data_IF_265057085846
#
_entry.id   IF_265057085846
#
_cell.length_a   1.000
_cell.length_b   1.000
_cell.length_c   1.000
_cell.angle_alpha   90.00
_cell.angle_beta   90.00
_cell.angle_gamma   90.00
#
_symmetry.space_group_name_H-M   'P 1'
#
loop_
_entity.id
_entity.type
_entity.pdbx_description
1 polymer ?
#
# COMPACT_ATOMS: atom_id res chain seq x y z
N UNK A 1 12.64 -8.37 -15.09
CA UNK A 1 12.02 -8.47 -13.42
C UNK A 1 10.53 -8.64 -14.03
N UNK A 2 9.94 -9.61 -13.54
CA UNK A 2 7.93 -10.08 -13.87
C UNK A 2 7.63 -8.95 -13.29
N UNK A 3 7.02 -8.33 -14.00
CA UNK A 3 5.75 -6.82 -13.57
C UNK A 3 4.99 -7.90 -12.29
N UNK A 4 5.28 -7.25 -11.11
CA UNK A 4 4.23 -7.73 -9.90
C UNK A 4 3.24 -7.16 -9.61
N UNK A 5 2.88 -6.26 -10.46
CA UNK A 5 1.48 -5.18 -10.21
C UNK A 5 0.58 -5.50 -10.83
N UNK A 6 -0.04 -6.55 -10.64
CA UNK A 6 -1.14 -7.21 -11.50
C UNK A 6 -1.75 -8.28 -10.32
N UNK A 7 -2.83 -8.86 -10.87
CA UNK A 7 -3.56 -10.01 -10.22
C UNK A 7 -2.90 -11.05 -10.71
N UNK A 8 -2.30 -11.66 -11.20
CA UNK A 8 -1.80 -12.73 -11.34
C UNK A 8 -0.56 -12.70 -10.46
N UNK A 9 0.03 -11.87 -10.13
CA UNK A 9 1.22 -11.71 -8.69
C UNK A 9 0.74 -12.50 -7.23
N UNK A 10 -0.84 -12.17 -7.32
CA UNK A 10 -1.31 -12.36 -6.21
C UNK A 10 -0.83 -14.00 -5.86
N UNK A 11 -0.42 -14.86 -6.23
CA UNK A 11 0.05 -16.28 -5.79
C UNK A 11 1.19 -16.20 -5.25
N UNK A 12 2.36 -15.41 -5.43
CA UNK A 12 3.83 -14.72 -5.10
C UNK A 12 2.87 -14.09 -4.12
N UNK A 13 2.71 -13.02 -3.93
CA UNK A 13 2.28 -12.49 -2.73
C UNK A 13 1.56 -13.13 -1.37
N UNK A 14 0.82 -13.88 -1.82
CA UNK A 14 -0.23 -14.75 -0.44
C UNK A 14 0.99 -15.49 -0.08
N UNK A 15 1.77 -16.21 -1.13
CA UNK A 15 2.61 -17.11 -0.48
C UNK A 15 3.89 -16.69 0.44
N UNK A 16 4.31 -15.23 -0.18
CA UNK A 16 5.19 -14.82 1.42
C UNK A 16 4.69 -14.26 2.32
N UNK A 17 3.23 -14.36 2.11
CA UNK A 17 2.79 -13.67 2.99
C UNK A 17 2.36 -14.91 4.13
N UNK A 18 2.30 -15.61 3.43
CA UNK A 18 1.96 -16.97 4.31
C UNK A 18 3.27 -17.52 4.73
N UNK A 19 4.63 -17.80 4.57
CA UNK A 19 5.65 -18.07 4.78
C UNK A 19 5.61 -17.07 6.01
N UNK A 20 5.92 -15.70 5.82
CA UNK A 20 6.25 -14.87 6.67
C UNK A 20 5.34 -15.09 7.75
N UNK A 21 4.06 -15.22 7.67
CA UNK A 21 2.75 -15.42 9.10
C UNK A 21 3.14 -17.05 9.94
N UNK A 22 3.90 -17.37 9.20
CA UNK A 22 4.34 -19.04 9.90
C UNK A 22 5.40 -18.62 11.01
N UNK A 23 6.45 -17.61 10.07
CA UNK A 23 7.94 -17.44 10.45
C UNK A 23 7.50 -16.45 12.12
N UNK A 24 6.65 -15.42 11.85
CA UNK A 24 5.97 -14.85 12.64
C UNK A 24 5.63 -15.62 14.26
N UNK A 25 4.48 -16.76 13.63
CA UNK A 25 3.93 -17.42 14.50
C UNK A 25 5.06 -18.86 15.52
N UNK A 26 6.32 -18.62 14.88
CA UNK A 26 7.38 -19.16 15.37
C UNK A 26 7.90 -18.47 16.63
N UNK A 27 8.42 -17.46 16.02
CA UNK A 27 8.93 -16.15 16.61
C UNK A 27 8.71 -15.65 17.83
N UNK A 28 7.59 -15.71 17.75
CA UNK A 28 6.63 -14.90 19.08
C UNK A 28 6.83 -14.96 20.51
N UNK A 29 7.74 -16.79 21.10
CA UNK A 29 7.88 -16.38 22.43
C UNK A 29 9.82 -16.64 22.23
N UNK A 30 9.98 -16.22 21.16
CA UNK A 30 11.88 -16.74 21.11
C UNK A 30 12.37 -15.25 20.82
N UNK A 31 12.21 -14.29 20.25
CA UNK A 31 12.96 -13.40 20.05
C UNK A 31 12.03 -12.10 19.65
N UNK A 32 11.68 -11.00 20.32
CA UNK A 32 10.64 -10.12 19.91
C UNK A 32 11.35 -8.51 19.42
N UNK A 33 12.30 -8.66 19.18
CA UNK A 33 13.14 -7.49 18.30
C UNK A 33 12.88 -8.11 16.89
N UNK A 34 13.18 -9.47 16.27
CA UNK A 34 13.17 -10.22 15.11
C UNK A 34 11.75 -10.49 14.44
N UNK A 35 11.38 -10.73 15.61
CA UNK A 35 9.81 -10.74 15.52
C UNK A 35 9.03 -9.83 15.15
N UNK A 36 9.11 -8.25 15.90
CA UNK A 36 8.71 -7.19 14.74
C UNK A 36 9.14 -6.49 13.83
N UNK A 37 10.00 -6.84 13.40
CA UNK A 37 10.72 -6.69 12.26
C UNK A 37 10.11 -7.55 11.22
N UNK A 38 9.88 -8.83 10.98
CA UNK A 38 9.47 -10.10 10.39
C UNK A 38 7.75 -9.86 10.39
N UNK A 39 7.44 -9.19 11.41
CA UNK A 39 5.32 -8.86 11.66
C UNK A 39 5.31 -8.01 10.42
N UNK A 40 6.86 -6.41 10.48
CA UNK A 40 6.32 -5.68 9.33
C UNK A 40 6.46 -6.11 7.78
N UNK A 41 7.32 -7.02 7.65
CA UNK A 41 7.46 -7.50 6.51
C UNK A 41 6.10 -8.53 6.20
N UNK A 42 5.65 -9.15 6.92
CA UNK A 42 4.46 -9.94 7.08
C UNK A 42 3.30 -9.08 6.43
N UNK A 43 2.93 -7.65 6.93
CA UNK A 43 2.14 -6.89 7.44
C UNK A 43 2.50 -6.05 5.63
N UNK A 44 3.34 -6.05 4.95
CA UNK A 44 4.12 -5.52 3.62
C UNK A 44 3.24 -6.64 2.93
N UNK A 45 3.80 -7.55 2.99
CA UNK A 45 3.33 -8.74 2.04
C UNK A 45 2.01 -9.13 1.90
N UNK A 46 1.10 -8.46 2.71
CA UNK A 46 0.07 -8.60 3.05
C UNK A 46 -1.40 -7.83 2.55
N UNK A 47 -0.83 -6.47 2.98
CA UNK A 47 -0.92 -5.35 1.33
C UNK A 47 -0.39 -5.64 0.23
N UNK A 48 0.81 -6.44 -0.11
CA UNK A 48 0.63 -6.80 -1.50
C UNK A 48 -0.11 -7.68 -1.95
N UNK A 49 -0.81 -8.76 -1.21
CA UNK A 49 -1.67 -9.94 -1.50
C UNK A 49 -2.88 -9.23 -1.32
N UNK A 50 -3.18 -8.08 -0.43
CA UNK A 50 -4.39 -7.94 -0.76
C UNK A 50 -4.68 -6.64 -1.90
N UNK A 51 -3.75 -6.18 -2.37
CA UNK A 51 -3.54 -5.27 -3.71
C UNK A 51 -3.77 -6.26 -5.08
N UNK A 52 -2.80 -7.05 -5.19
CA UNK A 52 -3.26 -8.15 -6.07
C UNK A 52 -4.69 -8.80 -6.13
N UNK A 53 -5.22 -8.92 -5.19
CA UNK A 53 -6.27 -9.37 -5.41
C UNK A 53 -6.97 -8.58 -5.66
N UNK A 54 -7.68 -7.41 -4.89
CA UNK A 54 -8.52 -6.13 -5.39
C UNK A 54 -8.20 -5.22 -6.65
N UNK A 55 -6.88 -5.70 -7.46
CA UNK A 55 -6.98 -6.00 -8.96
C UNK A 55 -8.15 -6.77 -9.74
N UNK A 56 -8.53 -7.69 -8.99
CA UNK A 56 -9.21 -8.18 -10.28
C UNK A 56 -10.58 -8.39 -10.48
N UNK A 57 -11.23 -7.13 -9.70
CA UNK A 57 -12.47 -6.68 -9.86
C UNK A 57 -12.51 -5.05 -10.08
N UNK A 58 -13.01 -3.86 -10.89
CA UNK A 58 -12.94 -2.70 -10.90
C UNK A 58 -14.02 -2.01 -9.63
N UNK A 59 -14.34 -2.76 -9.01
CA UNK A 59 -15.31 -1.71 -7.44
C UNK A 59 -14.05 -1.45 -6.50
N UNK A 60 -13.25 -2.00 -6.47
CA UNK A 60 -11.97 -1.97 -5.88
C UNK A 60 -10.96 -0.89 -6.06
N UNK A 61 -10.76 -0.87 -7.52
CA UNK A 61 -9.75 -0.14 -8.01
C UNK A 61 -9.74 1.51 -6.82
N UNK A 62 -10.61 1.98 -5.92
CA UNK A 62 -10.16 3.01 -4.99
C UNK A 62 -9.33 2.33 -4.13
N UNK A 63 -9.48 1.01 -3.47
CA UNK A 63 -8.73 0.40 -2.32
C UNK A 63 -7.09 0.26 -2.61
N UNK A 64 -7.16 0.02 -3.89
CA UNK A 64 -5.91 -0.53 -5.09
C UNK A 64 -4.78 0.79 -4.24
N UNK A 65 -5.50 1.89 -4.87
CA UNK A 65 -4.75 3.45 -4.66
C UNK A 65 -4.28 3.44 -3.43
N UNK A 66 -5.83 3.30 -2.72
CA UNK A 66 -5.67 3.55 -1.00
C UNK A 66 -4.18 2.33 -0.68
N UNK A 67 -3.93 1.17 -0.72
CA UNK A 67 -3.14 0.18 -0.35
C UNK A 67 -1.59 0.59 -1.36
N UNK A 68 -1.27 1.51 -2.65
CA UNK A 68 -0.06 1.75 -3.03
C UNK A 68 0.24 2.74 -2.42
N UNK A 69 -0.97 3.52 -1.69
CA UNK A 69 -0.10 4.99 -1.16
C UNK A 69 0.27 4.49 0.51
N UNK A 70 -0.84 3.40 0.52
CA UNK A 70 -0.05 3.07 2.02
C UNK A 70 1.03 2.47 2.23
N UNK A 71 1.70 1.94 1.22
CA UNK A 71 3.11 0.81 0.97
C UNK A 71 4.11 2.28 0.81
N UNK A 72 4.03 3.32 0.33
CA UNK A 72 5.05 4.28 0.45
C UNK A 72 5.75 4.21 2.11
N UNK A 73 5.38 4.26 3.08
CA UNK A 73 5.63 4.11 4.51
C UNK A 73 6.89 3.07 4.57
N UNK A 74 6.73 2.19 3.70
CA UNK A 74 7.65 1.14 3.95
C UNK A 74 8.72 1.38 2.59
N UNK A 75 8.98 2.31 2.26
CA UNK A 75 9.98 2.50 1.24
C UNK A 75 11.58 2.48 2.00
N UNK A 76 11.66 2.65 2.96
CA UNK A 76 13.17 1.93 3.69
C UNK A 76 13.36 0.45 3.62
N UNK A 77 12.40 -0.47 3.78
CA UNK A 77 12.58 -1.76 3.40
C UNK A 77 12.06 -2.33 2.14
N UNK A 78 11.50 -1.70 1.27
CA UNK A 78 10.57 -1.97 -0.39
C UNK A 78 11.72 -0.91 -0.92
N UNK A 79 11.78 -1.48 -2.58
CA UNK A 79 12.03 -0.57 -3.41
C UNK A 79 11.67 0.75 -4.13
N UNK A 80 12.41 1.96 -3.44
CA UNK A 80 11.59 2.66 -3.82
C UNK A 80 10.91 3.56 -5.25
N UNK A 81 11.60 2.92 -6.26
CA UNK A 81 11.33 2.60 -7.40
C UNK A 81 9.64 2.38 -7.62
N UNK A 82 9.98 1.01 -7.27
CA UNK A 82 8.42 0.66 -7.28
C UNK A 82 7.56 0.76 -6.43
N UNK A 83 7.50 1.27 -5.17
CA UNK A 83 6.30 1.89 -4.70
C UNK A 83 6.43 3.22 -5.16
N UNK A 84 6.72 4.20 -5.38
CA UNK A 84 6.23 6.01 -5.76
C UNK A 84 5.66 5.15 -7.21
N UNK A 85 6.13 4.15 -8.85
CA UNK A 85 5.30 4.13 -9.50
C UNK A 85 3.86 2.99 -9.64
N UNK A 86 3.56 2.27 -8.69
CA UNK A 86 2.41 1.81 -8.45
C UNK A 86 1.45 2.28 -7.88
N UNK A 87 2.37 3.53 -6.64
CA UNK A 87 0.90 4.60 -6.14
C UNK A 87 0.34 5.73 -7.43
N UNK A 88 1.69 5.79 -7.87
CA UNK A 88 1.28 7.01 -8.95
C UNK A 88 0.41 6.79 -10.24
N UNK A 89 0.76 5.43 -10.54
CA UNK A 89 -0.21 4.91 -11.96
C UNK A 89 -1.69 4.26 -11.47
N UNK A 90 -1.35 3.52 -10.05
CA UNK A 90 -2.76 3.52 -9.70
C UNK A 90 -3.66 4.60 -9.55
N UNK A 91 -3.22 5.80 -8.99
CA UNK A 91 -3.81 6.99 -8.78
C UNK A 91 -4.17 7.47 -10.48
N UNK A 92 -3.22 7.38 -11.42
CA UNK A 92 -3.31 8.03 -12.69
C UNK A 92 -4.49 7.02 -12.73
N UNK A 93 -4.70 6.00 -13.10
CA UNK A 93 -5.91 5.13 -13.88
C UNK A 93 -6.95 5.80 -13.14
N UNK A 94 -7.01 5.82 -11.46
CA UNK A 94 -8.07 6.75 -11.26
C UNK A 94 -8.91 8.26 -11.17
N UNK A 95 -7.72 8.93 -12.11
CA UNK A 95 -7.64 10.20 -12.28
C UNK A 95 -7.72 10.71 -10.87
N UNK A 96 -6.80 10.29 -10.47
CA UNK A 96 -6.30 11.13 -8.62
C UNK A 96 -5.12 12.09 -9.20
N UNK A 97 -5.09 12.99 -10.84
CA UNK A 97 -4.03 13.77 -11.08
C UNK A 97 -3.25 14.39 -9.57
N UNK A 98 -3.75 14.49 -8.82
CA UNK A 98 -2.69 15.18 -7.86
C UNK A 98 -1.81 14.20 -7.22
N UNK A 99 -2.63 13.14 -6.38
CA UNK A 99 -1.78 12.03 -5.89
C UNK A 99 -0.61 11.57 -7.07
N UNK A 100 -1.30 11.27 -8.30
CA UNK A 100 -0.03 10.69 -9.87
C UNK A 100 0.62 11.72 -9.86
N UNK A 101 0.79 12.91 -9.75
CA UNK A 101 1.76 13.63 -10.34
C UNK A 101 2.65 13.76 -9.39
N UNK A 102 2.02 14.02 -7.55
CA UNK A 102 3.15 13.56 -6.96
C UNK A 102 4.28 12.67 -6.81
N UNK A 103 3.81 11.37 -6.76
CA UNK A 103 4.20 10.42 -7.08
C UNK A 103 5.37 9.70 -8.22
N UNK A 104 4.59 10.00 -9.55
CA UNK A 104 5.74 9.86 -10.48
C UNK A 104 6.52 10.82 -10.91
N UNK A 105 6.37 12.30 -10.06
CA UNK A 105 7.30 13.43 -10.21
C UNK A 105 8.54 12.85 -9.48
N UNK A 106 8.43 12.34 -8.20
CA UNK A 106 9.26 11.90 -7.09
C UNK A 106 9.95 10.41 -7.65
N UNK A 107 9.15 9.72 -8.48
CA UNK A 107 9.90 8.90 -9.27
C UNK A 107 11.08 9.13 -10.39
N UNK A 108 10.98 10.34 -11.16
CA UNK A 108 11.56 10.72 -12.11
C UNK A 108 12.94 11.00 -11.03
N UNK A 109 12.77 12.00 -9.94
CA UNK A 109 14.13 11.69 -9.00
C UNK A 109 14.52 10.99 -8.92
N UNK A 110 14.06 9.96 -8.30
CA UNK A 110 14.59 8.30 -8.29
C UNK A 110 15.43 7.97 -9.46
N UNK A 111 14.86 7.92 -10.53
CA UNK A 111 15.57 7.52 -11.71
C UNK A 111 16.49 8.44 -12.26
N UNK A 112 16.59 9.60 -11.93
CA UNK A 112 18.33 10.38 -12.00
C UNK A 112 18.94 9.99 -11.04
N UNK A 113 18.48 9.79 -9.50
CA UNK A 113 19.44 9.05 -8.57
C UNK A 113 20.27 7.46 -9.12
N UNK A 114 19.14 6.49 -9.56
CA UNK A 114 19.87 5.39 -9.90
C UNK A 114 20.75 5.58 -11.44
N UNK A 115 20.00 6.14 -12.27
CA UNK A 115 21.45 6.56 -13.52
C UNK A 115 22.72 7.32 -12.55
N UNK A 116 22.55 8.26 -12.00
CA UNK A 116 24.04 8.59 -11.35
C UNK A 116 24.64 7.97 -10.08
N UNK A 117 23.29 6.66 -9.75
CA UNK A 117 24.59 5.82 -8.63
C UNK A 117 24.41 6.28 -7.46
N UNK A 118 23.31 7.79 -7.47
CA UNK A 118 23.37 8.07 -5.93
C UNK A 118 22.00 7.71 -5.20
N UNK A 119 22.76 7.60 -4.02
CA UNK A 119 22.13 7.23 -2.74
C UNK A 119 21.02 7.70 -2.02
N UNK A 120 20.88 8.76 -2.47
CA UNK A 120 19.79 9.60 -1.58
C UNK A 120 19.11 10.75 -2.54
N UNK A 121 17.90 10.90 -2.35
CA UNK A 121 17.22 11.83 -3.66
C UNK A 121 16.02 13.10 -2.54
N UNK A 122 16.01 14.10 -2.53
CA UNK A 122 15.34 15.03 -2.02
C UNK A 122 13.64 14.43 -1.78
N UNK A 123 13.47 13.85 -0.44
CA UNK A 123 11.76 13.53 -0.26
C UNK A 123 10.93 14.88 0.36
N UNK A 124 11.35 16.09 0.24
CA UNK A 124 11.09 17.38 0.43
C UNK A 124 9.50 17.33 0.03
N UNK A 125 8.51 16.44 -0.80
CA UNK A 125 7.31 16.77 -1.16
C UNK A 125 6.65 15.76 -0.07
N UNK A 126 6.94 15.07 0.16
CA UNK A 126 6.72 14.25 0.85
C UNK A 126 6.55 14.52 3.11
N UNK A 127 7.59 15.61 3.30
CA UNK A 127 8.29 16.50 4.69
C UNK A 127 6.80 16.31 5.73
N UNK A 128 6.07 16.39 4.88
CA UNK A 128 4.62 16.71 6.18
C UNK A 128 3.97 15.19 6.21
N UNK A 129 4.53 14.08 5.83
CA UNK A 129 3.85 12.57 5.58
C UNK A 129 4.38 11.91 6.68
N UNK A 130 4.15 10.70 6.55
CA UNK A 130 5.11 9.14 7.19
C UNK A 130 5.32 8.63 6.54
N UNK A 131 5.80 9.13 5.33
CA UNK A 131 6.73 8.39 4.29
C UNK A 131 8.09 8.50 4.99
N UNK A 132 9.20 7.56 4.91
CA UNK A 132 10.31 7.97 5.90
C UNK A 132 11.12 8.41 4.42
N UNK A 133 12.25 9.85 5.50
CA UNK A 133 12.89 10.74 4.51
C UNK A 133 14.05 9.36 3.81
N UNK A 134 14.69 8.24 4.58
CA UNK A 134 15.98 7.75 3.89
C UNK A 134 15.13 6.63 2.79
N UNK A 135 14.75 7.02 1.88
CA UNK A 135 14.12 5.62 1.00
C UNK A 135 14.77 5.12 0.23
N UNK A 136 14.64 3.53 0.27
CA UNK A 136 15.41 2.71 -0.43
C UNK A 136 15.69 2.34 -2.04
N UNK A 137 17.05 3.25 -2.60
CA UNK A 137 16.90 3.75 -3.83
C UNK A 137 17.69 2.23 -4.43
N UNK A 138 17.26 1.70 -5.44
CA UNK A 138 17.85 -0.02 -6.16
C UNK A 138 18.99 0.99 -7.13
N UNK A 139 19.83 -0.24 -7.20
CA UNK A 139 21.15 -0.01 -8.30
C UNK A 139 20.59 -0.51 -9.64
N UNK A 140 19.22 -1.12 -9.94
CA UNK A 140 18.82 -1.18 -11.24
C UNK A 140 17.24 -0.80 -11.32
N UNK A 141 16.96 -0.27 -11.90
CA UNK A 141 15.59 0.23 -11.81
C UNK A 141 14.37 -1.33 -12.45
N UNK A 142 13.62 -1.54 -11.30
CA UNK A 142 12.68 -2.81 -11.60
C UNK A 142 11.32 -2.63 -13.14
N UNK A 143 11.68 -1.30 -13.22
CA UNK A 143 10.76 -0.68 -14.47
C UNK A 143 11.43 -0.63 -15.89
N UNK A 144 10.47 -1.06 -17.06
CA UNK A 144 10.90 -1.25 -18.82
C UNK A 144 11.18 -0.11 -18.68
N UNK A 145 11.85 0.26 -20.14
CA UNK A 145 11.89 1.73 -20.70
C UNK A 145 11.11 1.97 -20.91
N UNK A 146 10.00 1.23 -21.27
CA UNK A 146 8.71 1.58 -21.82
C UNK A 146 7.59 2.10 -20.95
N UNK A 147 7.72 1.12 -19.36
CA UNK A 147 6.93 2.43 -18.29
C UNK A 147 7.54 3.66 -17.84
N UNK A 148 9.35 3.86 -18.07
CA UNK A 148 9.92 4.71 -17.88
C UNK A 148 9.26 6.04 -18.57
N UNK A 149 9.58 5.68 -20.27
CA UNK A 149 9.30 6.49 -21.43
C UNK A 149 7.70 7.05 -20.76
N UNK A 150 6.94 6.40 -21.33
CA UNK A 150 5.27 6.11 -20.54
C UNK A 150 5.28 7.50 -19.42
N UNK A 151 5.80 7.31 -18.35
CA UNK A 151 5.57 8.01 -17.14
C UNK A 151 6.49 9.60 -17.41
N UNK A 152 7.28 9.12 -18.17
CA UNK A 152 8.23 10.32 -18.44
C UNK A 152 7.20 11.48 -19.20
N UNK A 153 7.09 11.03 -20.08
CA UNK A 153 6.00 11.69 -20.84
C UNK A 153 4.39 12.09 -20.37
N UNK A 154 4.09 11.96 -19.58
CA UNK A 154 3.11 11.86 -18.80
C UNK A 154 2.91 12.81 -17.22
N UNK A 155 4.18 12.82 -17.00
CA UNK A 155 4.59 14.07 -16.04
C UNK A 155 5.08 15.47 -16.61
N UNK A 156 5.64 15.10 -17.89
CA UNK A 156 5.79 15.99 -18.68
C UNK A 156 4.66 17.20 -19.22
N UNK A 157 3.56 16.13 -19.40
CA UNK A 157 2.14 16.51 -20.46
C UNK A 157 1.65 17.40 -18.94
N UNK A 158 1.54 16.71 -17.59
CA UNK A 158 0.98 17.51 -16.74
C UNK A 158 1.48 18.48 -16.39
N UNK A 159 2.89 18.68 -15.91
CA UNK A 159 3.91 20.08 -15.65
C UNK A 159 3.70 21.14 -16.68
N UNK A 160 3.54 20.95 -17.73
CA UNK A 160 2.43 22.20 -19.07
C UNK A 160 1.44 22.43 -18.76
N UNK A 161 0.61 21.24 -17.91
CA UNK A 161 -0.58 22.13 -17.76
C UNK A 161 -0.94 22.10 -16.12
N UNK A 162 -1.22 23.71 -16.39
CA UNK A 162 -1.36 24.92 -14.73
C UNK A 162 -2.36 24.04 -14.31
N UNK A 163 -3.30 23.35 -14.65
CA UNK A 163 -4.75 22.87 -14.61
C UNK A 163 -4.66 21.84 -13.14
N UNK A 164 -3.57 21.02 -12.80
CA UNK A 164 -3.62 20.22 -11.75
C UNK A 164 -3.09 20.78 -11.01
N UNK A 165 -4.05 20.62 -9.70
CA UNK A 165 -3.26 20.45 -8.27
C UNK A 165 -1.78 19.69 -8.12
N UNK A 166 -1.33 20.29 -7.41
CA UNK A 166 0.31 19.63 -7.10
C UNK A 166 0.81 19.15 -6.04
N UNK A 167 -0.28 18.80 -5.16
CA UNK A 167 -0.68 18.79 -3.64
C UNK A 167 -1.05 17.31 -3.24
N UNK A 168 -0.96 16.95 -2.01
CA UNK A 168 -1.11 15.58 -1.30
C UNK A 168 -2.51 15.85 -0.97
N UNK A 169 -3.52 15.09 -1.10
CA UNK A 169 -4.61 15.53 -0.54
C UNK A 169 -4.58 15.23 1.46
N UNK A 170 -5.02 16.35 1.91
CA UNK A 170 -5.34 16.13 3.18
C UNK A 170 -6.40 15.18 3.47
N UNK A 171 -6.71 14.61 5.23
CA UNK A 171 -7.97 14.69 5.98
C UNK A 171 -8.25 15.44 6.62
N UNK A 172 -9.44 15.20 7.37
CA UNK A 172 -10.16 15.67 8.39
C UNK A 172 -9.10 16.35 9.60
N UNK A 173 -7.61 15.90 9.41
CA UNK A 173 -6.67 15.57 10.56
C UNK A 173 -5.68 17.22 9.74
N UNK A 174 -6.51 17.63 8.71
CA UNK A 174 -4.91 18.49 7.95
C UNK A 174 -3.64 18.02 7.55
N UNK A 175 -3.33 16.51 7.52
CA UNK A 175 -2.54 15.62 7.10
C UNK A 175 -2.80 14.95 5.83
N UNK A 176 -1.44 14.30 5.45
CA UNK A 176 -2.13 13.99 4.21
C UNK A 176 -2.99 11.95 4.63
N UNK A 177 -3.46 12.20 3.57
CA UNK A 177 -5.28 11.20 3.88
C UNK A 177 -4.38 9.59 4.33
N UNK A 178 -3.40 9.35 3.65
CA UNK A 178 -2.58 7.84 4.33
C UNK A 178 -1.76 7.91 5.03
N UNK A 179 -1.65 9.15 5.83
CA UNK A 179 -0.50 8.89 7.07
C UNK A 179 -1.53 8.75 7.97
N UNK A 180 -0.61 7.96 8.66
CA UNK A 180 -1.11 7.60 10.24
C UNK A 180 -0.81 8.07 10.79
N UNK A 181 0.17 9.33 11.14
CA UNK A 181 0.55 9.90 12.53
C UNK A 181 0.09 11.32 12.10
N UNK A 182 -0.68 11.83 13.09
CA UNK A 182 -1.18 13.11 13.46
C UNK A 182 -0.22 14.78 13.26
N UNK A 183 -0.63 15.28 13.04
CA UNK A 183 0.98 17.09 13.61
C UNK A 183 1.36 17.21 14.95
N UNK A 184 -0.09 16.45 16.37
CA UNK A 184 0.52 16.31 17.56
C UNK A 184 0.79 14.71 17.71
N UNK A 185 1.61 13.92 16.64
CA UNK A 185 2.48 12.99 17.04
C UNK A 185 1.82 11.37 17.52
N UNK A 186 0.04 11.88 17.28
CA UNK A 186 -0.72 10.87 17.88
C UNK A 186 -0.79 10.13 16.38
N UNK A 187 -0.53 8.45 16.92
CA UNK A 187 -0.25 7.13 15.79
C UNK A 187 -2.02 6.74 15.76
N UNK A 188 -2.63 6.45 14.78
CA UNK A 188 -3.42 5.99 14.54
C UNK A 188 -3.39 4.29 13.55
N UNK A 189 -4.41 3.25 14.11
CA UNK A 189 -4.15 2.52 13.44
C UNK A 189 -4.60 2.20 12.45
N UNK A 190 -3.15 1.31 11.39
CA UNK A 190 -3.79 1.28 9.96
C UNK A 190 -4.70 -0.08 9.49
N UNK A 191 -5.87 0.65 8.85
CA UNK A 191 -6.58 -0.15 8.21
C UNK A 191 -6.14 -1.60 7.63
N UNK A 192 -6.59 -2.95 7.96
CA UNK A 192 -5.99 -4.49 7.74
C UNK A 192 -6.44 -4.20 6.19
N UNK A 193 -7.15 -3.69 5.50
CA UNK A 193 -7.44 -3.78 4.34
C UNK A 193 -6.17 -2.68 3.18
N UNK A 194 -6.37 -1.57 3.51
CA UNK A 194 -5.45 -0.82 2.79
C UNK A 194 -4.92 0.14 3.40
N UNK A 195 -4.14 -0.15 4.57
CA UNK A 195 -3.07 0.42 5.15
C UNK A 195 -3.43 2.08 5.59
N UNK A 196 -4.53 2.70 4.79
CA UNK A 196 -4.85 4.04 5.24
C UNK A 196 -5.31 4.03 6.83
N UNK A 197 -5.21 4.99 7.57
CA UNK A 197 -5.57 5.50 9.32
C UNK A 197 -7.26 5.07 9.38
N UNK A 198 -7.36 4.25 10.21
CA UNK A 198 -8.67 3.99 10.79
C UNK A 198 -9.54 5.19 11.96
N UNK A 199 -9.72 6.50 11.03
CA UNK A 199 -10.44 7.65 12.53
C UNK A 199 -12.00 7.33 12.56
N UNK A 200 -12.75 6.87 12.14
CA UNK A 200 -14.01 6.80 12.09
C UNK A 200 -14.49 5.39 11.62
N UNK A 201 -15.76 5.10 11.75
CA UNK A 201 -16.56 4.36 11.31
C UNK A 201 -15.72 2.74 11.77
N UNK A 202 -14.66 2.36 12.65
CA UNK A 202 -14.29 1.24 12.72
C UNK A 202 -14.36 0.07 13.06
N UNK A 203 -14.16 -0.88 12.02
CA UNK A 203 -14.40 -2.75 12.26
C UNK A 203 -13.48 -3.01 13.03
N UNK A 204 -14.15 -3.41 13.98
CA UNK A 204 -12.50 -4.32 14.80
C UNK A 204 -12.60 -6.03 14.03
N UNK A 205 -11.55 -6.40 13.65
CA UNK A 205 -11.17 -7.45 13.35
C UNK A 205 -10.38 -8.05 14.76
N UNK A 206 -11.29 -9.73 15.02
CA UNK A 206 -10.76 -10.48 16.48
C UNK A 206 -10.16 -9.84 17.58
N UNK A 207 -9.56 -10.14 18.33
CA UNK A 207 -9.24 -9.89 19.34
C UNK A 207 -8.02 -9.50 20.00
N UNK A 208 -6.98 -9.04 18.91
CA UNK A 208 -5.80 -8.57 18.81
C UNK A 208 -6.14 -7.36 18.56
N UNK A 209 -6.88 -6.13 18.74
CA UNK A 209 -6.96 -4.85 18.40
C UNK A 209 -6.93 -4.73 16.97
N UNK A 210 -6.87 -5.81 16.05
CA UNK A 210 -6.56 -5.01 14.68
C UNK A 210 -7.99 -4.42 14.19
N UNK A 211 -7.79 -3.49 13.44
CA UNK A 211 -9.02 -2.78 12.57
C UNK A 211 -8.97 -2.62 11.34
N UNK A 212 -10.04 -2.13 10.65
CA UNK A 212 -10.85 -2.11 9.31
C UNK A 212 -11.76 -0.80 9.29
N UNK A 213 -10.91 0.29 8.34
CA UNK A 213 -12.53 0.94 8.09
C UNK A 213 -13.74 0.61 7.06
N UNK A 214 -14.55 0.48 8.07
CA UNK A 214 -15.96 -0.31 7.23
C UNK A 214 -16.41 -0.05 5.81
N UNK A 215 -15.81 0.98 5.31
CA UNK A 215 -16.32 1.15 3.82
C UNK A 215 -15.80 0.21 3.18
N UNK A 216 -13.96 0.05 3.25
CA UNK A 216 -13.41 -0.46 2.68
C UNK A 216 -13.33 -1.88 3.24
N UNK A 217 -13.70 -2.49 4.06
CA UNK A 217 -14.03 -3.83 4.84
C UNK A 217 -15.17 -4.35 3.80
N UNK A 218 -16.48 -3.28 4.07
CA UNK A 218 -17.64 -3.83 3.12
C UNK A 218 -17.35 -4.02 1.80
N UNK A 219 -16.32 -3.11 0.94
CA UNK A 219 -16.08 -3.18 -0.14
C UNK A 219 -15.58 -5.00 -0.56
N UNK A 220 -14.30 -5.23 0.30
CA UNK A 220 -13.47 -6.58 0.28
C UNK A 220 -14.80 -7.48 0.57
N UNK A 221 -15.55 -7.30 1.45
CA UNK A 221 -16.47 -8.41 1.48
C UNK A 221 -17.51 -8.76 0.49
N UNK A 222 -17.75 -7.62 -0.21
CA UNK A 222 -19.26 -7.69 -1.36
C UNK A 222 -17.83 -8.16 -2.56
N UNK A 223 -16.64 -7.83 -2.83
CA UNK A 223 -15.90 -9.33 -3.98
C UNK A 223 -15.85 -9.88 -3.58
N UNK A 224 -15.59 -10.58 -2.24
CA UNK A 224 -15.66 -11.93 -1.93
C UNK A 224 -16.82 -12.48 -2.64
N UNK A 225 -17.54 -12.12 -1.64
CA UNK A 225 -18.88 -13.04 -1.41
C UNK A 225 -19.97 -12.72 -2.52
N UNK A 226 -19.91 -12.29 -2.49
CA UNK A 226 -20.88 -11.23 -3.80
C UNK A 226 -20.47 -11.54 -5.26
N UNK A 227 -19.12 -11.15 -5.68
CA UNK A 227 -18.62 -11.04 -7.05
C UNK A 227 -18.06 -12.05 -6.95
N UNK A 228 -17.67 -12.78 -6.12
CA UNK A 228 -17.05 -14.52 -5.81
C UNK A 228 -15.30 -14.45 -6.50
N UNK A 229 -15.06 -13.11 -5.98
CA UNK A 229 -13.23 -13.12 -6.38
C UNK A 229 -12.80 -14.23 -5.77
N UNK A 230 -12.06 -15.08 -5.94
CA UNK A 230 -11.51 -15.76 -5.42
C UNK A 230 -10.13 -15.60 -4.39
N UNK A 231 -9.03 -14.86 -4.97
CA UNK A 231 -8.16 -14.00 -4.39
C UNK A 231 -8.92 -12.95 -2.79
N UNK A 232 -9.56 -12.31 -3.31
CA UNK A 232 -10.35 -11.23 -1.98
C UNK A 232 -10.87 -12.26 -1.16
N UNK A 233 -11.85 -14.09 -1.50
CA UNK A 233 -12.49 -14.66 -0.53
C UNK A 233 -11.25 -15.43 0.43
N UNK A 234 -9.76 -15.43 -0.20
CA UNK A 234 -8.35 -16.11 0.22
C UNK A 234 -8.31 -15.03 1.58
N UNK A 235 -7.84 -13.83 1.10
CA UNK A 235 -7.60 -12.51 1.77
C UNK A 235 -8.14 -12.68 3.10
N UNK A 236 -9.80 -12.35 2.97
CA UNK A 236 -10.73 -12.57 3.95
C UNK A 236 -10.32 -13.77 5.41
N UNK A 237 -10.13 -15.00 4.71
CA UNK A 237 -9.67 -15.84 5.67
C UNK A 237 -8.91 -15.83 6.25
N UNK A 238 -7.13 -15.52 5.31
CA UNK A 238 -6.46 -15.39 6.24
C UNK A 238 -6.16 -14.48 7.23
N UNK A 239 -6.84 -12.82 6.91
CA UNK A 239 -7.51 -11.98 8.35
C UNK A 239 -8.24 -12.74 9.06
N UNK A 240 -8.83 -13.56 8.95
CA UNK A 240 -10.06 -13.56 9.97
C UNK A 240 -8.64 -14.81 10.83
N UNK A 241 -8.31 -15.78 10.24
CA UNK A 241 -7.28 -16.41 10.95
C UNK A 241 -5.78 -15.70 11.32
N UNK A 242 -5.44 -14.86 10.97
CA UNK A 242 -4.34 -13.99 12.02
C UNK A 242 -4.65 -13.42 13.15
N UNK A 243 -5.88 -12.51 12.62
CA UNK A 243 -6.95 -11.78 14.37
C UNK A 243 -7.47 -12.54 15.14
N UNK A 244 -7.20 -14.22 14.87
CA UNK A 244 -8.25 -15.06 15.69
C UNK A 244 -9.46 -15.19 15.83
N UNK A 245 -9.82 -14.77 14.51
CA UNK A 245 -11.22 -15.11 13.89
C UNK A 245 -11.67 -15.92 14.28
N UNK A 246 -11.97 -17.78 14.55
CA UNK A 246 -11.99 -18.64 14.32
C UNK A 246 -12.69 -18.80 12.68
N UNK A 247 -12.57 -19.82 11.52
CA UNK A 247 -13.58 -20.62 10.27
C UNK A 247 -14.57 -20.50 10.34
N UNK A 248 -15.44 -20.26 11.13
CA UNK A 248 -16.72 -20.09 11.20
C UNK A 248 -17.64 -18.95 12.02
N UNK A 249 -17.14 -17.88 12.20
CA UNK A 249 -17.59 -16.40 13.12
C UNK A 249 -17.46 -16.09 11.88
N UNK A 250 -18.50 -16.24 10.91
CA UNK A 250 -18.78 -15.36 9.55
C UNK A 250 -19.36 -13.60 10.13
N UNK A 251 -18.53 -13.11 9.57
CA UNK A 251 -18.64 -11.34 9.95
C UNK A 251 -20.14 -10.79 9.66
N UNK A 252 -20.89 -11.06 10.54
CA UNK A 252 -22.10 -10.82 10.49
C UNK A 252 -22.19 -9.07 9.96
N UNK A 253 -23.00 -8.91 9.16
CA UNK A 253 -23.47 -7.14 8.62
C UNK A 253 -24.07 -6.79 9.48
N UNK A 254 -23.96 -5.91 10.22
CA UNK A 254 -24.46 -4.89 11.24
C UNK A 254 -25.06 -3.41 9.87
#
# INVERSE_FOLDING_TARGET
MKDTFSLESYPLWSGLRNVLYQLCQGLQNVNAAEHSEFSNYMLVAHYYATRSACMGHVSLDRQVVKICLSLLRHADVVSADKLFYEAGEAARKMRWSSIAFVCLNHLMDIFEAIEEGVGDVDNSDFADTDVPPNILIPAETCLSDAQHEETREWVLSVSMDQTVDQSLPLDERWVFESSLVSHDGRRHEPCLVTGYPVLRNRVELGDKGAAANKDDWNKLIMAAKVQHVPECEDVLKFIAAWCGGGATGGFTFQ
#
